data_IF_292412159360
#
_entry.id   IF_292412159360
#
_cell.length_a   1.000
_cell.length_b   1.000
_cell.length_c   1.000
_cell.angle_alpha   90.00
_cell.angle_beta   90.00
_cell.angle_gamma   90.00
#
_symmetry.space_group_name_H-M   'P 1'
#
loop_
_entity.id
_entity.type
_entity.pdbx_description
1 polymer ?
#
# COMPACT_ATOMS: atom_id res chain seq x y z
N UNK A 1 23.13 -9.86 6.92
CA UNK A 1 21.70 -8.61 7.17
C UNK A 1 20.74 -9.38 6.97
N UNK A 2 19.79 -9.20 7.88
CA UNK A 2 18.15 -9.91 7.86
C UNK A 2 17.60 -9.05 7.40
N UNK A 3 16.85 -9.28 6.04
CA UNK A 3 16.06 -8.91 5.21
C UNK A 3 14.58 -8.45 5.84
N UNK A 4 14.43 -6.95 6.60
CA UNK A 4 13.21 -6.62 7.32
C UNK A 4 12.46 -6.84 6.21
N UNK A 5 11.14 -8.07 6.01
CA UNK A 5 10.16 -7.98 5.81
C UNK A 5 9.27 -6.91 5.71
N UNK A 6 9.09 -6.35 4.49
CA UNK A 6 8.45 -5.63 4.64
C UNK A 6 6.57 -5.68 4.78
N UNK A 7 6.05 -6.35 6.16
CA UNK A 7 4.91 -6.52 6.26
C UNK A 7 3.79 -5.67 5.48
N UNK A 8 3.11 -5.95 4.69
CA UNK A 8 2.28 -5.32 3.62
C UNK A 8 0.70 -5.14 4.71
N UNK A 9 0.39 -4.15 4.80
CA UNK A 9 -0.90 -3.94 5.43
C UNK A 9 -2.44 -4.91 5.12
N UNK A 10 -2.85 -5.56 5.60
CA UNK A 10 -3.93 -6.52 5.12
C UNK A 10 -4.86 -5.44 5.45
N UNK A 11 -5.37 -3.84 5.28
CA UNK A 11 -6.11 -3.46 4.46
C UNK A 11 -5.92 -2.96 3.97
N UNK A 12 -4.65 -2.41 3.01
CA UNK A 12 -4.19 -2.30 1.78
C UNK A 12 -4.27 -3.37 0.74
N UNK A 13 -3.99 -4.38 1.48
CA UNK A 13 -4.48 -5.54 0.33
C UNK A 13 -5.37 -5.82 -0.18
N UNK A 14 -6.63 -5.41 0.69
CA UNK A 14 -8.29 -5.03 -0.06
C UNK A 14 -8.12 -4.13 -0.78
N UNK A 15 -7.67 -3.06 -0.71
CA UNK A 15 -8.24 -2.12 -1.76
C UNK A 15 -7.10 -2.32 -3.37
N UNK A 16 -5.77 -2.84 -3.07
CA UNK A 16 -5.55 -3.66 -4.53
C UNK A 16 -6.05 -4.56 -5.41
N UNK A 17 -7.01 -5.63 -4.12
CA UNK A 17 -7.91 -6.57 -4.24
C UNK A 17 -9.00 -6.09 -5.76
N UNK A 18 -9.82 -4.73 -4.96
CA UNK A 18 -10.50 -3.96 -5.58
C UNK A 18 -10.16 -3.33 -6.65
N UNK A 19 -8.92 -2.92 -6.42
CA UNK A 19 -8.60 -2.43 -7.46
C UNK A 19 -7.75 -3.18 -9.07
N UNK A 20 -7.54 -4.40 -8.49
CA UNK A 20 -7.52 -5.23 -9.36
C UNK A 20 -8.59 -6.05 -10.00
N UNK A 21 -9.50 -5.90 -9.70
CA UNK A 21 -11.12 -6.49 -10.15
C UNK A 21 -11.42 -5.69 -10.94
N UNK A 22 -11.51 -4.11 -10.63
CA UNK A 22 -11.78 -3.04 -11.58
C UNK A 22 -11.50 -2.86 -12.88
N UNK A 23 -9.55 -2.88 -12.77
CA UNK A 23 -8.91 -3.15 -13.77
C UNK A 23 -9.41 -4.33 -14.58
N UNK A 24 -9.33 -5.74 -14.19
CA UNK A 24 -9.98 -7.07 -15.54
C UNK A 24 -11.14 -6.29 -15.60
N UNK A 25 -12.18 -5.81 -15.28
CA UNK A 25 -13.56 -5.54 -15.52
C UNK A 25 -12.79 -4.29 -16.89
N UNK A 26 -12.28 -3.34 -16.06
CA UNK A 26 -11.76 -2.52 -17.86
C UNK A 26 -11.60 -3.00 -18.99
N UNK A 27 -10.65 -3.52 -18.76
CA UNK A 27 -9.75 -4.76 -20.33
C UNK A 27 -11.36 -5.25 -20.30
N UNK A 28 -12.09 -6.44 -19.94
CA UNK A 28 -13.28 -7.11 -20.62
C UNK A 28 -14.72 -6.06 -21.24
N UNK A 29 -14.34 -4.87 -20.41
CA UNK A 29 -15.60 -3.62 -21.18
C UNK A 29 -14.71 -3.16 -22.45
N UNK A 30 -13.24 -3.12 -22.81
CA UNK A 30 -12.89 -2.95 -23.85
C UNK A 30 -12.98 -3.42 -24.92
N UNK A 31 -12.74 -4.93 -24.51
CA UNK A 31 -12.96 -5.97 -25.49
C UNK A 31 -14.24 -6.04 -25.88
N UNK A 32 -15.63 -6.01 -24.87
CA UNK A 32 -16.93 -5.83 -25.34
C UNK A 32 -16.99 -4.60 -26.01
N UNK A 33 -16.39 -3.63 -25.97
CA UNK A 33 -16.73 -2.47 -26.59
C UNK A 33 -16.31 -2.44 -27.68
N UNK A 34 -15.00 -2.69 -28.12
CA UNK A 34 -14.31 -2.82 -29.50
C UNK A 34 -15.02 -3.83 -30.40
N UNK A 35 -15.49 -5.30 -30.01
CA UNK A 35 -16.15 -6.55 -30.42
C UNK A 35 -17.59 -5.64 -31.08
N UNK A 36 -18.48 -4.64 -30.36
CA UNK A 36 -19.36 -4.08 -30.61
C UNK A 36 -19.67 -3.21 -31.93
N UNK A 37 -18.40 -2.46 -31.63
CA UNK A 37 -17.98 -1.16 -32.55
C UNK A 37 -17.60 -1.99 -33.72
N UNK A 38 -16.84 -2.96 -34.07
CA UNK A 38 -16.57 -3.95 -35.04
C UNK A 38 -17.76 -4.24 -35.70
N UNK A 39 -18.95 -4.91 -35.39
CA UNK A 39 -19.71 -5.41 -35.62
C UNK A 39 -20.58 -4.24 -36.44
N UNK A 40 -20.66 -2.94 -35.77
CA UNK A 40 -21.61 -1.75 -36.48
C UNK A 40 -20.31 -1.35 -37.86
N UNK A 41 -19.52 -1.33 -37.87
CA UNK A 41 -18.25 -1.65 -39.18
C UNK A 41 -18.92 -2.38 -39.88
N UNK A 42 -18.65 -3.19 -39.90
CA UNK A 42 -19.03 -4.75 -40.87
C UNK A 42 -20.51 -4.47 -40.95
N UNK A 43 -21.21 -3.95 -40.74
CA UNK A 43 -22.69 -4.09 -41.33
C UNK A 43 -23.31 -2.80 -41.62
N UNK A 44 -22.25 -2.13 -41.86
CA UNK A 44 -22.06 -0.65 -42.67
C UNK A 44 -22.71 0.55 -42.01
N UNK A 45 -23.21 0.19 -40.76
CA UNK A 45 -24.34 0.86 -39.60
C UNK A 45 -23.70 2.47 -39.71
N UNK A 46 -22.32 2.30 -39.14
CA UNK A 46 -21.05 3.33 -38.43
C UNK A 46 -19.71 3.36 -39.73
N UNK A 47 -19.23 4.41 -40.18
CA UNK A 47 -18.08 4.92 -41.03
C UNK A 47 -17.12 5.34 -40.03
N UNK A 48 -16.05 4.64 -40.11
CA UNK A 48 -15.11 5.81 -39.09
C UNK A 48 -14.44 6.98 -39.61
N UNK A 49 -14.39 6.91 -41.01
CA UNK A 49 -14.29 8.55 -41.05
C UNK A 49 -15.33 9.89 -40.18
N UNK A 50 -16.70 9.49 -40.82
CA UNK A 50 -17.59 10.06 -40.35
C UNK A 50 -18.36 10.41 -38.75
N UNK A 51 -17.52 9.08 -38.04
CA UNK A 51 -18.14 8.65 -36.77
C UNK A 51 -17.05 8.77 -35.63
N UNK A 52 -15.74 8.80 -36.47
CA UNK A 52 -14.77 8.85 -35.37
C UNK A 52 -14.96 9.40 -33.94
N UNK A 53 -15.08 10.29 -33.89
CA UNK A 53 -15.67 11.29 -32.22
C UNK A 53 -16.55 10.60 -31.28
N UNK A 54 -17.49 10.36 -32.23
CA UNK A 54 -18.77 9.29 -31.84
C UNK A 54 -17.59 7.43 -30.77
N UNK A 55 -17.09 7.37 -31.35
CA UNK A 55 -16.51 6.07 -31.18
C UNK A 55 -15.90 6.46 -29.98
N UNK A 56 -14.49 7.59 -30.40
CA UNK A 56 -13.58 7.44 -28.76
C UNK A 56 -14.88 8.03 -27.83
N UNK A 57 -15.79 9.08 -28.11
CA UNK A 57 -16.62 9.11 -26.91
C UNK A 57 -17.64 7.95 -26.18
N UNK A 58 -17.60 6.95 -26.98
CA UNK A 58 -18.39 5.65 -26.53
C UNK A 58 -17.07 5.37 -25.89
N UNK A 59 -16.19 4.86 -26.45
CA UNK A 59 -14.68 4.18 -25.89
C UNK A 59 -14.68 4.49 -23.93
N UNK A 60 -14.79 6.12 -24.39
CA UNK A 60 -14.72 6.80 -22.64
C UNK A 60 -15.56 7.06 -22.28
N UNK A 61 -17.06 7.23 -22.77
CA UNK A 61 -17.89 6.49 -21.47
C UNK A 61 -18.24 5.21 -20.49
N UNK A 62 -17.46 4.25 -21.56
CA UNK A 62 -18.02 2.80 -21.02
C UNK A 62 -16.79 2.77 -20.54
N UNK A 63 -15.32 2.96 -20.29
CA UNK A 63 -14.27 2.57 -19.82
C UNK A 63 -13.22 3.45 -19.27
N UNK A 64 -14.23 4.42 -19.06
CA UNK A 64 -13.35 5.89 -18.27
C UNK A 64 -13.16 5.43 -16.77
N UNK A 65 -14.36 5.04 -16.09
CA UNK A 65 -14.60 4.62 -15.34
C UNK A 65 -13.98 3.74 -14.35
N UNK A 66 -14.00 2.46 -14.70
CA UNK A 66 -13.36 1.35 -14.64
C UNK A 66 -11.68 1.18 -14.32
N UNK A 67 -11.36 2.23 -15.31
CA UNK A 67 -9.65 2.78 -15.39
C UNK A 67 -9.36 3.92 -14.29
N UNK A 68 -10.59 4.49 -14.13
CA UNK A 68 -9.95 6.12 -13.22
C UNK A 68 -10.77 5.46 -11.94
N UNK A 69 -11.54 4.41 -11.37
CA UNK A 69 -11.68 3.94 -10.02
C UNK A 69 -10.66 3.10 -9.81
N UNK A 70 -10.27 2.07 -11.05
CA UNK A 70 -9.06 1.25 -10.49
C UNK A 70 -7.70 1.93 -10.05
N UNK A 71 -7.27 3.38 -10.75
CA UNK A 71 -6.10 3.94 -10.68
C UNK A 71 -6.40 4.85 -8.76
N UNK A 72 -7.56 5.25 -9.03
CA UNK A 72 -7.84 5.66 -7.44
C UNK A 72 -7.56 4.81 -6.24
N UNK A 73 -8.44 3.59 -6.54
CA UNK A 73 -8.49 2.55 -4.89
C UNK A 73 -7.09 2.18 -5.05
N UNK A 74 -6.09 1.88 -5.68
CA UNK A 74 -4.79 1.33 -6.12
C UNK A 74 -4.19 2.57 -5.49
N UNK A 75 -4.28 3.73 -5.72
CA UNK A 75 -3.55 5.15 -4.88
C UNK A 75 -3.78 5.13 -3.69
N UNK A 76 -5.19 5.00 -3.42
CA UNK A 76 -5.83 4.72 -1.60
C UNK A 76 -5.15 3.62 -0.83
N UNK A 77 -5.12 2.36 -1.28
CA UNK A 77 -4.04 1.35 -0.96
C UNK A 77 -2.80 1.69 -0.77
N UNK A 78 -2.19 2.56 -1.65
CA UNK A 78 -0.63 2.70 -1.50
C UNK A 78 -0.39 3.89 -0.04
N UNK A 79 -1.36 4.75 -0.47
CA UNK A 79 -1.36 6.13 0.63
C UNK A 79 -1.28 5.01 1.98
N UNK A 80 -2.20 4.36 1.94
CA UNK A 80 -2.17 3.57 3.55
C UNK A 80 -1.53 2.30 3.97
N UNK A 81 -0.37 2.02 2.80
CA UNK A 81 0.49 0.99 3.13
C UNK A 81 1.86 1.71 3.51
N UNK A 82 2.06 3.47 2.73
CA UNK A 82 3.10 4.12 3.27
C UNK A 82 2.50 4.83 4.72
N UNK A 83 1.44 5.05 5.54
CA UNK A 83 1.29 5.71 6.09
C UNK A 83 1.28 4.47 7.29
N UNK A 84 1.35 3.06 7.49
CA UNK A 84 1.25 2.22 8.22
C UNK A 84 2.74 2.02 8.32
N UNK A 85 4.00 1.94 6.96
CA UNK A 85 5.57 1.88 7.36
C UNK A 85 6.12 2.96 8.10
N UNK A 86 5.49 4.29 7.67
CA UNK A 86 5.81 5.23 9.21
C UNK A 86 5.53 4.85 10.47
N UNK A 87 3.93 4.56 10.63
CA UNK A 87 3.40 4.45 12.10
C UNK A 87 4.73 3.21 12.72
N UNK A 88 4.56 1.71 11.76
CA UNK A 88 5.55 0.93 12.12
C UNK A 88 6.77 1.15 12.67
N UNK A 89 7.93 2.12 11.56
CA UNK A 89 9.04 2.48 12.06
C UNK A 89 8.93 3.32 13.66
N UNK A 90 7.93 4.37 13.66
CA UNK A 90 8.14 5.02 14.63
C UNK A 90 7.47 4.21 15.87
N UNK A 91 7.11 3.50 16.03
CA UNK A 91 6.82 2.27 16.90
C UNK A 91 8.01 1.42 16.93
N UNK A 92 8.85 1.12 16.96
CA UNK A 92 10.11 0.20 16.70
C UNK A 92 11.22 1.12 17.37
N UNK A 93 11.57 2.76 17.31
CA UNK A 93 12.46 3.42 17.58
C UNK A 93 11.58 3.61 18.63
N UNK A 94 10.50 3.92 19.18
CA UNK A 94 10.15 3.80 20.52
C UNK A 94 10.54 2.69 21.65
N UNK A 95 10.21 1.64 21.13
CA UNK A 95 10.69 0.16 22.07
C UNK A 95 11.79 0.44 21.84
N UNK A 96 12.81 0.42 20.67
CA UNK A 96 14.35 0.29 20.93
C UNK A 96 14.65 1.17 21.86
N UNK A 97 14.23 2.32 22.15
CA UNK A 97 14.37 3.49 23.32
C UNK A 97 14.24 3.24 24.65
N UNK A 98 13.14 2.43 24.72
CA UNK A 98 13.07 1.63 26.26
C UNK A 98 13.37 0.55 26.39
N UNK A 99 13.99 -0.08 25.52
CA UNK A 99 14.66 -1.05 26.03
C UNK A 99 16.34 -0.74 25.96
N UNK A 100 17.08 0.21 25.24
CA UNK A 100 18.06 0.82 25.85
C UNK A 100 17.73 1.88 27.47
N UNK A 101 16.65 2.20 27.22
CA UNK A 101 16.81 2.81 29.08
C UNK A 101 16.95 1.96 30.07
N UNK A 102 15.71 0.59 29.94
CA UNK A 102 16.15 -0.37 30.90
C UNK A 102 17.13 -1.00 31.24
N UNK A 103 17.67 -0.97 30.05
CA UNK A 103 19.32 -1.68 30.17
C UNK A 103 20.60 -1.35 30.99
N UNK A 104 19.86 0.31 30.81
CA UNK A 104 20.77 1.53 31.42
C UNK A 104 20.57 1.79 32.90
N UNK A 105 19.28 1.74 33.02
CA UNK A 105 18.70 1.64 35.08
C UNK A 105 19.11 0.18 35.54
N UNK A 106 19.07 -0.84 34.55
CA UNK A 106 19.75 -2.68 35.18
C UNK A 106 21.39 -2.49 35.46
N UNK A 107 21.54 -1.72 34.39
CA UNK A 107 23.67 -1.35 35.02
C UNK A 107 24.02 -0.72 35.58
N UNK A 108 22.80 0.18 36.33
CA UNK A 108 23.25 1.81 37.41
C UNK A 108 22.42 1.34 38.76
N UNK A 109 21.98 0.37 38.87
CA UNK A 109 21.55 -0.52 39.73
C UNK A 109 22.37 -1.52 40.54
N UNK A 110 23.05 -2.48 39.45
CA UNK A 110 24.22 -3.23 39.47
C UNK A 110 25.77 -2.89 40.36
N UNK A 111 25.76 -1.46 39.60
CA UNK A 111 27.23 -0.85 40.04
C UNK A 111 26.47 -0.08 41.34
N UNK A 112 25.71 0.13 41.74
CA UNK A 112 25.39 0.73 43.33
C UNK A 112 25.42 -0.41 44.41
N UNK A 113 24.66 -1.33 43.89
CA UNK A 113 25.20 -2.82 44.87
C UNK A 113 26.55 -3.38 44.43
N UNK A 114 27.65 -2.94 43.87
CA UNK A 114 28.99 -3.49 44.03
C UNK A 114 29.97 -2.42 44.94
N UNK A 115 29.33 -1.36 44.57
CA UNK A 115 29.79 -0.29 45.62
C UNK A 115 29.60 -0.05 46.78
N UNK A 116 28.39 -0.48 47.38
CA UNK A 116 27.97 -0.56 48.87
C UNK A 116 28.53 -2.07 49.43
N UNK A 117 28.73 -3.04 48.50
CA UNK A 117 29.38 -4.15 49.42
C UNK A 117 31.21 -3.98 49.78
N UNK A 118 31.30 -3.30 48.43
CA UNK A 118 33.17 -2.69 48.77
C UNK A 118 32.94 -1.66 50.46
N UNK A 119 32.25 -0.43 50.72
CA UNK A 119 32.25 0.14 51.44
C UNK A 119 31.92 -0.81 52.79
N UNK A 120 31.64 -1.79 53.19
CA UNK A 120 31.17 -2.36 54.08
C UNK A 120 31.54 -3.20 54.74
N UNK A 121 32.69 -3.76 53.44
CA UNK A 121 33.85 -5.06 53.85
C UNK A 121 35.28 -3.46 54.11
N UNK A 122 35.27 -2.57 53.63
CA UNK A 122 36.67 -1.67 54.11
C UNK A 122 36.16 -0.92 56.05
N UNK A 123 35.29 -1.46 56.49
CA UNK A 123 34.70 -0.81 57.62
C UNK A 123 35.01 -1.64 59.02
N UNK A 124 35.50 -2.85 58.75
CA UNK A 124 36.04 -4.09 59.79
C UNK A 124 37.40 -3.76 60.00
#
# INVERSE_FOLDING_TARGET
MKLKEKKISKMSIAFYIVAGLLFVSFLLTIYNVSTYIMQLLDSGQVTLTDSWLEVILYYVNNTAVFLGLSVLVFGCGYIIQLLKQKNVQKQESLEAEELIEKVNQDEEKSTEDEEAVKEEVLSE
#
